data_IF_191154156446
#
_entry.id   IF_191154156446
#
_cell.length_a   1.000
_cell.length_b   1.000
_cell.length_c   1.000
_cell.angle_alpha   90.00
_cell.angle_beta   90.00
_cell.angle_gamma   90.00
#
_symmetry.space_group_name_H-M   'P 1'
#
loop_
_entity.id
_entity.type
_entity.pdbx_description
1 polymer ?
#
# COMPACT_ATOMS: atom_id res chain seq x y z
N UNK A 1 23.89 0.37 7.35
CA UNK A 1 23.00 0.43 8.57
C UNK A 1 21.82 -0.77 8.58
N UNK A 2 22.17 -1.41 9.43
CA UNK A 2 21.05 -2.66 9.55
C UNK A 2 19.84 -1.83 9.83
N UNK A 3 18.56 -1.93 9.23
CA UNK A 3 17.30 -1.48 9.77
C UNK A 3 16.46 -2.24 10.89
N UNK A 4 15.79 -2.09 11.84
CA UNK A 4 15.32 -2.91 12.65
C UNK A 4 14.58 -4.04 12.01
N UNK A 5 14.80 -4.73 10.98
CA UNK A 5 14.27 -5.85 10.50
C UNK A 5 15.47 -6.40 9.74
N UNK A 6 16.51 -6.57 10.55
CA UNK A 6 17.83 -7.33 9.97
C UNK A 6 17.92 -8.96 9.90
N UNK A 7 17.22 -9.39 10.22
CA UNK A 7 16.79 -10.85 10.35
C UNK A 7 15.34 -11.52 10.41
N UNK A 8 15.19 -12.45 10.29
CA UNK A 8 13.84 -13.30 10.09
C UNK A 8 13.34 -13.54 11.68
N UNK A 9 14.15 -13.36 12.52
CA UNK A 9 13.65 -13.19 13.95
C UNK A 9 12.97 -11.86 14.00
N UNK A 10 13.14 -11.16 13.57
CA UNK A 10 13.04 -9.74 13.94
C UNK A 10 11.66 -9.18 13.45
N UNK A 11 11.28 -10.25 12.29
CA UNK A 11 9.69 -10.43 11.55
C UNK A 11 9.14 -10.69 12.48
N UNK A 12 8.78 -11.98 12.64
CA UNK A 12 8.21 -12.92 13.79
C UNK A 12 8.14 -11.98 15.01
N UNK A 13 8.93 -11.25 15.40
CA UNK A 13 8.37 -10.35 16.68
C UNK A 13 7.44 -8.93 16.60
N UNK A 14 7.78 -8.83 15.11
CA UNK A 14 7.03 -7.55 14.63
C UNK A 14 5.75 -8.10 14.45
N UNK A 15 4.85 -9.30 13.85
CA UNK A 15 4.36 -10.21 13.88
C UNK A 15 3.32 -10.05 14.76
N UNK A 16 3.71 -10.84 15.80
CA UNK A 16 3.74 -10.76 17.29
C UNK A 16 3.06 -9.45 18.24
N UNK A 17 3.82 -9.05 18.10
CA UNK A 17 3.29 -7.34 18.24
C UNK A 17 2.10 -7.03 17.76
N UNK A 18 1.72 -6.46 16.34
CA UNK A 18 0.47 -6.41 15.61
C UNK A 18 -0.70 -7.19 15.94
N UNK A 19 -0.24 -8.64 16.01
CA UNK A 19 -1.56 -9.36 16.98
C UNK A 19 -1.96 -8.96 18.20
N UNK A 20 -0.74 -8.91 18.36
CA UNK A 20 -1.08 -8.33 20.63
C UNK A 20 -1.97 -6.87 20.26
N UNK A 21 -1.20 -6.28 19.38
CA UNK A 21 -2.43 -5.05 19.25
C UNK A 21 -3.75 -5.23 18.92
N UNK A 22 -4.03 -5.50 17.47
CA UNK A 22 -5.53 -6.16 16.78
C UNK A 22 -6.23 -6.65 18.02
N UNK A 23 -5.61 -7.64 18.77
CA UNK A 23 -6.53 -7.83 20.28
C UNK A 23 -6.97 -6.95 21.28
N UNK A 24 -6.58 -5.75 21.27
CA UNK A 24 -6.61 -4.48 21.80
C UNK A 24 -7.27 -3.04 21.26
N UNK A 25 -7.89 -3.69 20.00
CA UNK A 25 -7.64 -2.23 18.76
C UNK A 25 -9.25 -2.17 19.08
N UNK A 26 -9.32 -0.46 18.94
CA UNK A 26 -10.30 0.04 19.37
C UNK A 26 -11.23 -0.35 18.11
N UNK A 27 -13.13 -0.44 18.35
CA UNK A 27 -13.66 -1.10 17.58
C UNK A 27 -13.96 -0.28 15.71
N UNK A 28 -13.79 1.47 16.42
CA UNK A 28 -13.42 1.86 15.16
C UNK A 28 -13.00 1.85 14.00
N UNK A 29 -11.28 1.14 14.25
CA UNK A 29 -10.45 0.93 13.49
C UNK A 29 -9.85 -1.08 13.33
N UNK A 30 -10.59 -1.72 14.10
CA UNK A 30 -10.50 -2.89 14.11
C UNK A 30 -9.93 -3.26 12.76
N UNK A 31 -10.87 -3.19 11.94
CA UNK A 31 -11.01 -4.44 10.61
C UNK A 31 -9.81 -3.46 9.70
N UNK A 32 -9.43 -2.16 10.45
CA UNK A 32 -8.46 -2.02 9.22
C UNK A 32 -7.40 -2.51 10.05
N UNK A 33 -7.05 -2.30 11.10
CA UNK A 33 -5.99 -3.17 11.72
C UNK A 33 -5.90 -4.76 11.36
N UNK A 34 -6.91 -5.12 11.36
CA UNK A 34 -6.56 -6.50 11.29
C UNK A 34 -6.14 -6.82 9.42
N UNK A 35 -6.53 -5.53 8.79
CA UNK A 35 -6.22 -6.15 7.00
C UNK A 35 -4.51 -5.84 7.72
N UNK A 36 -4.36 -4.56 8.13
CA UNK A 36 -2.69 -4.45 8.26
C UNK A 36 -1.93 -6.11 8.91
N UNK A 37 -2.37 -6.57 10.05
CA UNK A 37 -1.71 -7.99 10.65
C UNK A 37 -1.71 -8.89 9.56
N UNK A 38 -2.66 -9.26 8.86
CA UNK A 38 -3.06 -9.86 7.73
C UNK A 38 -1.78 -9.67 6.61
N UNK A 39 -1.20 -8.69 6.20
CA UNK A 39 -0.17 -7.99 5.41
C UNK A 39 1.09 -8.62 6.26
N UNK A 40 1.15 -8.41 7.48
CA UNK A 40 2.84 -8.80 7.96
C UNK A 40 2.77 -10.00 8.47
N UNK A 41 1.99 -11.13 8.46
CA UNK A 41 1.46 -12.44 8.38
C UNK A 41 2.02 -12.82 7.04
N UNK A 42 1.50 -12.20 5.57
CA UNK A 42 1.61 -12.56 4.82
C UNK A 42 3.51 -12.74 4.05
N UNK A 43 3.81 -11.24 5.37
CA UNK A 43 5.58 -10.79 4.66
C UNK A 43 6.39 -11.60 4.91
N UNK A 44 5.82 -12.34 6.54
CA UNK A 44 6.53 -13.52 7.42
C UNK A 44 6.72 -14.73 6.61
N UNK A 45 5.56 -15.14 6.15
CA UNK A 45 5.38 -16.12 5.32
C UNK A 45 6.06 -16.45 3.80
N UNK A 46 6.43 -15.10 3.44
CA UNK A 46 6.68 -14.71 1.60
C UNK A 46 7.80 -16.25 1.21
N UNK A 47 7.96 -16.88 0.68
CA UNK A 47 9.03 -17.31 0.00
C UNK A 47 9.88 -16.51 -1.49
N UNK A 48 10.62 -15.65 -1.28
CA UNK A 48 10.82 -15.04 -1.99
C UNK A 48 11.83 -15.93 -3.49
N UNK A 49 11.88 -17.18 -3.29
CA UNK A 49 12.09 -18.29 -4.57
C UNK A 49 10.79 -17.96 -5.88
N UNK A 50 9.63 -18.11 -5.06
CA UNK A 50 8.33 -18.26 -5.48
C UNK A 50 8.17 -17.02 -6.35
N UNK A 51 7.80 -16.80 -7.51
CA UNK A 51 7.15 -15.80 -8.00
C UNK A 51 5.81 -15.62 -7.67
N UNK A 52 5.14 -16.86 -7.22
CA UNK A 52 3.83 -16.51 -6.76
C UNK A 52 3.36 -15.80 -5.68
N UNK A 53 4.44 -16.34 -4.67
CA UNK A 53 4.14 -15.61 -3.24
C UNK A 53 4.23 -14.62 -3.20
N UNK A 54 5.79 -14.17 -4.68
CA UNK A 54 6.12 -12.39 -4.16
C UNK A 54 4.87 -11.94 -4.50
N UNK A 55 4.06 -12.41 -5.44
CA UNK A 55 2.62 -11.70 -6.30
C UNK A 55 1.53 -11.53 -5.04
N UNK A 56 1.40 -12.33 -4.29
CA UNK A 56 0.53 -12.63 -3.35
C UNK A 56 0.47 -11.66 -2.47
N UNK A 57 1.99 -11.48 -1.23
CA UNK A 57 2.61 -10.10 -0.66
C UNK A 57 2.33 -8.91 -1.61
N UNK A 58 2.55 -8.53 -2.50
CA UNK A 58 2.07 -7.46 -3.30
C UNK A 58 0.47 -7.10 -3.26
N UNK A 59 0.06 -7.94 -3.37
CA UNK A 59 -1.52 -8.03 -3.30
C UNK A 59 -2.04 -7.50 -2.14
N UNK A 60 -1.37 -8.38 -0.96
CA UNK A 60 -1.95 -8.03 0.32
C UNK A 60 -1.18 -6.75 0.77
N UNK A 61 -0.06 -6.39 0.27
CA UNK A 61 0.42 -4.54 0.60
C UNK A 61 -0.85 -3.47 0.01
N UNK A 62 -1.35 -4.13 -1.25
CA UNK A 62 -1.93 -3.21 -2.08
C UNK A 62 -3.56 -3.14 -1.20
N UNK A 63 -3.60 -4.45 -0.51
CA UNK A 63 -5.34 -4.24 -0.51
C UNK A 63 -4.99 -3.73 1.47
N UNK A 64 -3.98 -3.57 1.66
CA UNK A 64 -3.39 -3.13 3.13
C UNK A 64 -3.40 -1.53 2.84
N UNK A 65 -3.08 -0.81 2.00
CA UNK A 65 -2.81 0.39 1.84
C UNK A 65 -3.72 1.53 2.46
N UNK A 66 -5.47 1.06 2.04
CA UNK A 66 -6.22 2.14 2.43
C UNK A 66 -6.95 1.82 3.77
N UNK A 67 -6.19 0.80 4.28
CA UNK A 67 -6.51 0.52 5.76
C UNK A 67 -5.81 1.54 6.82
N UNK A 68 -3.91 1.05 6.27
CA UNK A 68 -3.00 1.90 7.13
C UNK A 68 -3.32 3.23 7.06
N UNK A 69 -3.44 3.80 5.84
CA UNK A 69 -4.00 5.25 5.92
C UNK A 69 -5.34 5.54 6.91
N UNK A 70 -6.20 4.98 7.17
CA UNK A 70 -7.57 5.46 7.93
C UNK A 70 -7.04 5.00 9.32
N UNK A 71 -6.61 4.12 9.83
CA UNK A 71 -5.49 3.76 11.09
C UNK A 71 -4.82 5.11 11.26
N UNK A 72 -3.55 5.79 10.56
CA UNK A 72 -2.96 6.82 11.01
C UNK A 72 -4.04 8.41 10.95
N UNK A 73 -5.08 8.09 9.96
CA UNK A 73 -6.22 9.67 10.63
C UNK A 73 -6.78 9.32 11.53
N UNK A 74 -7.30 7.91 12.03
CA UNK A 74 -8.12 7.70 12.97
C UNK A 74 -7.32 8.60 14.31
N UNK A 75 -5.27 8.00 14.55
CA UNK A 75 -4.46 7.93 15.15
C UNK A 75 -4.48 9.25 15.50
N UNK A 76 -4.09 9.93 14.82
CA UNK A 76 -4.10 11.68 14.50
C UNK A 76 -5.35 12.35 15.15
N UNK A 77 -6.67 11.75 14.52
CA UNK A 77 -7.75 12.51 14.83
C UNK A 77 -7.78 12.70 16.68
N UNK A 78 -7.49 11.05 17.15
CA UNK A 78 -8.12 10.42 18.60
C UNK A 78 -7.21 10.91 19.48
N UNK A 79 -5.50 10.49 18.96
CA UNK A 79 -4.67 10.75 20.07
C UNK A 79 -3.96 12.19 19.81
N UNK A 80 -3.71 12.64 18.50
CA UNK A 80 -3.32 13.72 18.29
C UNK A 80 -1.33 13.69 18.06
N UNK A 81 -1.52 12.40 17.50
CA UNK A 81 -0.22 12.01 17.06
C UNK A 81 0.16 11.63 15.65
N UNK A 82 0.68 12.38 14.70
CA UNK A 82 0.78 11.91 13.65
C UNK A 82 1.37 10.39 13.55
N UNK A 83 1.07 9.57 12.57
CA UNK A 83 1.71 8.65 12.41
C UNK A 83 2.89 8.97 10.98
N UNK A 84 3.73 7.84 11.12
CA UNK A 84 4.79 7.99 9.82
C UNK A 84 4.34 7.88 8.29
N UNK A 85 4.06 8.70 7.30
CA UNK A 85 3.52 8.25 5.94
C UNK A 85 4.03 7.21 5.93
N UNK A 86 3.10 5.84 5.17
CA UNK A 86 2.77 4.86 4.21
C UNK A 86 3.26 5.52 2.93
N UNK A 87 4.53 4.61 2.36
CA UNK A 87 4.35 4.61 0.66
C UNK A 87 3.44 3.96 0.36
N UNK A 88 2.10 4.50 -0.32
CA UNK A 88 1.17 3.84 -0.87
C UNK A 88 1.24 4.39 -2.15
N UNK A 89 0.54 3.20 -3.11
CA UNK A 89 0.70 3.62 -4.88
C UNK A 89 -0.20 4.37 -5.04
N UNK A 90 -1.59 4.95 -4.17
CA UNK A 90 -2.18 5.77 -4.71
C UNK A 90 -1.84 6.70 -4.14
N UNK A 91 -1.50 7.72 -5.46
CA UNK A 91 -1.32 9.48 -5.44
C UNK A 91 -2.09 10.01 -3.98
N UNK A 92 -1.82 11.78 -3.96
CA UNK A 92 -1.86 12.57 -3.28
C UNK A 92 -3.46 12.06 -3.43
N UNK A 93 -4.40 12.43 -1.97
CA UNK A 93 -5.84 12.26 -1.90
C UNK A 93 -6.66 13.12 -2.78
N UNK A 94 -6.01 14.60 -3.48
CA UNK A 94 -6.46 15.14 -4.33
C UNK A 94 -6.42 14.02 -5.99
N UNK A 95 -7.51 13.70 -6.33
CA UNK A 95 -8.14 13.94 -7.74
C UNK A 95 -8.26 15.30 -8.05
N UNK A 96 -6.78 15.63 -8.72
CA UNK A 96 -6.80 16.61 -9.68
C UNK A 96 -7.62 16.18 -10.73
N UNK A 97 -8.79 16.95 -11.17
CA UNK A 97 -9.68 16.64 -12.36
C UNK A 97 -8.58 16.64 -13.59
N UNK A 98 -8.19 16.03 -14.13
CA UNK A 98 -7.54 16.04 -15.61
C UNK A 98 -7.90 17.49 -16.07
N UNK A 99 -6.74 18.02 -16.36
CA UNK A 99 -6.85 19.35 -17.24
C UNK A 99 -7.36 18.75 -18.49
N UNK A 100 -8.19 19.46 -18.87
CA UNK A 100 -8.57 19.07 -20.49
C UNK A 100 -8.56 20.26 -21.34
N UNK A 101 -6.55 19.57 -21.50
CA UNK A 101 -6.22 20.67 -22.63
C UNK A 101 -7.08 20.30 -24.11
N UNK A 102 -7.41 21.61 -24.01
CA UNK A 102 -8.55 21.14 -25.70
C UNK A 102 -7.84 20.98 -26.64
N UNK A 103 -7.59 19.97 -27.03
CA UNK A 103 -6.76 20.09 -28.41
C UNK A 103 -7.34 20.29 -29.45
N UNK A 104 -7.97 21.75 -29.89
CA UNK A 104 -8.51 22.03 -31.05
C UNK A 104 -7.16 22.37 -31.94
N UNK A 105 -6.62 21.33 -32.30
CA UNK A 105 -5.55 21.92 -34.03
C UNK A 105 -5.66 20.21 -34.23
N UNK A 106 -6.73 19.76 -35.38
CA UNK A 106 -6.33 18.67 -36.55
C UNK A 106 -6.05 20.12 -38.04
N UNK A 107 -5.77 19.59 -38.80
CA UNK A 107 -5.65 18.39 -39.39
C UNK A 107 -3.96 18.00 -40.23
N UNK A 108 -3.55 17.27 -40.71
CA UNK A 108 -4.19 16.11 -41.63
C UNK A 108 -3.66 14.94 -42.14
N UNK A 109 -3.83 13.91 -42.36
CA UNK A 109 -3.18 12.52 -42.99
C UNK A 109 -2.08 12.68 -43.75
N UNK A 110 -1.10 11.34 -43.85
CA UNK A 110 -0.22 11.21 -45.34
C UNK A 110 0.23 9.69 -44.64
N UNK A 111 -0.59 8.65 -45.23
CA UNK A 111 0.48 7.22 -45.34
C UNK A 111 0.98 7.24 -46.88
N UNK A 112 2.08 6.37 -46.16
CA UNK A 112 3.12 6.50 -47.70
C UNK A 112 2.96 4.64 -47.56
N UNK A 113 2.59 4.75 -49.23
CA UNK A 113 2.70 3.84 -50.10
C UNK A 113 3.78 3.23 -50.32
N UNK A 114 3.74 1.47 -50.20
CA UNK A 114 5.16 1.17 -50.67
C UNK A 114 4.78 0.71 -52.47
N UNK A 115 6.19 0.87 -52.77
CA UNK A 115 6.05 0.39 -54.10
C UNK A 115 7.23 0.12 -54.39
N UNK A 116 8.26 -0.81 -55.61
CA UNK A 116 7.38 -1.24 -56.71
C UNK A 116 7.28 -3.18 -56.25
#
# INVERSE_FOLDING_TARGET
MSGPLATSDDISDLVNRYESLDAITPLAIRDDWHIITELLQTAEDVDYEDPRSRQDLADAAYKAERSARDVARWVESTCGIAMPDVIGVEGPDTTTAPVTTDVSTAPATSVPTPAP
#
